data_IF_339778957885
#
_entry.id   IF_339778957885
#
_cell.length_a   1.000
_cell.length_b   1.000
_cell.length_c   1.000
_cell.angle_alpha   90.00
_cell.angle_beta   90.00
_cell.angle_gamma   90.00
#
_symmetry.space_group_name_H-M   'P 1'
#
loop_
_entity.id
_entity.type
_entity.pdbx_description
1 polymer ?
#
# COMPACT_ATOMS: atom_id res chain seq x y z
N UNK A 1 13.97 -12.45 -5.57
CA UNK A 1 13.06 -11.68 -5.19
C UNK A 1 12.10 -11.55 -4.46
N UNK A 2 11.64 -12.99 -3.62
CA UNK A 2 10.93 -12.99 -2.85
C UNK A 2 11.88 -12.46 -1.56
N UNK A 3 12.61 -12.94 -1.08
CA UNK A 3 13.07 -11.71 0.08
C UNK A 3 13.10 -10.38 -0.07
N UNK A 4 13.25 -9.92 -0.82
CA UNK A 4 13.27 -7.80 -1.55
C UNK A 4 11.72 -7.94 -1.30
N UNK A 5 10.86 -8.12 -1.72
CA UNK A 5 9.58 -8.27 -1.38
C UNK A 5 9.06 -8.05 -0.05
N UNK A 6 9.94 -8.81 0.71
CA UNK A 6 9.56 -8.87 2.32
C UNK A 6 9.54 -7.90 3.35
N UNK A 7 11.02 -7.01 2.46
CA UNK A 7 11.93 -6.33 3.21
C UNK A 7 11.11 -5.12 3.09
N UNK A 8 10.32 -4.88 1.99
CA UNK A 8 9.91 -3.50 1.55
C UNK A 8 8.75 -3.74 2.06
N UNK A 9 7.32 -4.90 2.24
CA UNK A 9 6.29 -4.82 2.98
C UNK A 9 7.22 -4.71 4.85
N UNK A 10 8.47 -5.49 5.36
CA UNK A 10 8.48 -4.85 6.85
C UNK A 10 8.89 -3.26 6.92
N UNK A 11 9.65 -3.12 6.12
CA UNK A 11 10.10 -1.54 6.22
C UNK A 11 8.49 -0.74 6.11
N UNK A 12 7.82 -0.74 5.11
CA UNK A 12 6.44 0.04 5.19
C UNK A 12 5.74 0.21 6.46
N UNK A 13 5.64 -0.98 7.24
CA UNK A 13 5.11 -1.54 8.45
C UNK A 13 5.89 -0.38 9.65
N UNK A 14 7.07 -0.69 10.02
CA UNK A 14 7.70 -0.53 10.79
C UNK A 14 7.90 1.37 10.39
N UNK A 15 7.88 1.88 9.61
CA UNK A 15 7.70 3.26 9.16
C UNK A 15 6.19 3.80 9.35
N UNK A 16 5.34 3.23 8.88
CA UNK A 16 3.75 3.40 9.43
C UNK A 16 3.40 3.50 10.59
N UNK A 17 4.17 2.52 11.85
CA UNK A 17 3.77 2.56 13.11
C UNK A 17 4.96 3.76 14.04
N UNK A 18 6.07 4.05 13.14
CA UNK A 18 6.49 5.14 13.76
C UNK A 18 5.98 6.50 13.58
N UNK A 19 5.32 6.37 12.41
CA UNK A 19 4.84 7.82 11.86
C UNK A 19 3.42 8.15 12.62
N UNK A 20 2.85 6.89 12.65
CA UNK A 20 1.05 7.13 13.37
C UNK A 20 0.93 7.20 14.68
N UNK A 21 1.71 6.41 15.35
CA UNK A 21 2.16 6.12 16.69
C UNK A 21 2.33 7.57 17.66
N UNK A 22 0.92 7.52 19.01
CA UNK A 22 1.72 8.25 19.77
C UNK A 22 0.05 9.47 19.67
N UNK A 23 -0.51 9.68 18.62
CA UNK A 23 -1.21 10.57 18.61
C UNK A 23 -2.94 9.16 18.37
N UNK A 24 -4.14 10.01 18.57
CA UNK A 24 -5.16 9.60 18.07
C UNK A 24 -5.42 9.15 17.27
N UNK A 25 -5.05 10.47 16.25
CA UNK A 25 -5.51 10.02 14.81
C UNK A 25 -4.51 9.54 13.94
N UNK A 26 -2.88 9.29 14.52
CA UNK A 26 -2.26 7.94 14.17
C UNK A 26 -2.95 6.14 14.42
N UNK A 27 -3.71 6.40 15.38
CA UNK A 27 -4.10 4.97 15.91
C UNK A 27 -5.11 4.54 15.21
N UNK A 28 -5.98 5.59 14.88
CA UNK A 28 -7.16 5.49 14.16
C UNK A 28 -6.76 5.51 12.61
N UNK A 29 -5.57 5.81 11.96
CA UNK A 29 -4.59 5.20 10.89
C UNK A 29 -4.26 3.80 10.87
N UNK A 30 -3.83 3.42 11.71
CA UNK A 30 -3.10 2.03 12.14
C UNK A 30 -3.96 1.35 11.88
N UNK A 31 -5.33 1.41 13.04
CA UNK A 31 -6.37 0.44 13.18
C UNK A 31 -6.64 0.30 11.80
N UNK A 32 -7.00 1.43 10.80
CA UNK A 32 -7.61 1.44 9.42
C UNK A 32 -6.51 0.64 8.79
N UNK A 33 -5.34 0.57 8.43
CA UNK A 33 -4.46 0.09 7.74
C UNK A 33 -3.84 -1.41 7.73
N UNK A 34 -4.33 -1.89 9.36
CA UNK A 34 -4.48 -3.01 9.47
C UNK A 34 -5.27 -4.12 9.17
N UNK A 35 -6.65 -3.57 8.93
CA UNK A 35 -7.84 -3.85 8.58
C UNK A 35 -7.77 -3.65 6.98
N UNK A 36 -7.02 -3.08 6.21
CA UNK A 36 -7.17 -3.18 4.82
C UNK A 36 -5.83 -3.85 4.32
N UNK A 37 -4.77 -3.91 5.15
CA UNK A 37 -3.81 -4.98 4.72
C UNK A 37 -4.32 -6.87 4.80
N UNK A 38 -5.32 -6.73 6.08
CA UNK A 38 -5.75 -8.12 6.01
C UNK A 38 -7.25 -8.04 4.95
N UNK A 39 -8.18 -7.04 4.27
CA UNK A 39 -8.77 -7.53 3.28
C UNK A 39 -8.53 -7.40 1.96
N UNK A 40 -7.80 -7.07 2.03
CA UNK A 40 -7.23 -6.40 0.45
C UNK A 40 -6.28 -7.36 0.12
N UNK A 41 -5.72 -8.19 0.79
CA UNK A 41 -5.07 -9.24 -0.22
C UNK A 41 -5.59 -10.86 -0.61
N UNK A 42 -7.38 -10.55 0.02
CA UNK A 42 -8.07 -11.52 -0.50
C UNK A 42 -8.40 -10.93 -1.56
N UNK A 43 -9.05 -9.50 -1.65
CA UNK A 43 -9.32 -8.91 -2.93
C UNK A 43 -8.07 -8.58 -4.18
N UNK A 44 -7.00 -9.10 -3.99
CA UNK A 44 -6.00 -8.84 -4.63
C UNK A 44 -5.95 -10.48 -5.36
N UNK A 45 -6.57 -10.93 -4.79
CA UNK A 45 -6.12 -13.06 -5.36
C UNK A 45 -7.67 -12.51 -6.37
N UNK A 46 -8.45 -12.20 -5.98
CA UNK A 46 -9.90 -12.52 -6.62
C UNK A 46 -10.02 -11.36 -7.86
N UNK A 47 -9.24 -10.63 -7.62
CA UNK A 47 -9.72 -9.38 -8.80
C UNK A 47 -9.03 -8.73 -9.47
N UNK A 48 -7.58 -9.20 -9.20
CA UNK A 48 -6.46 -8.53 -9.92
C UNK A 48 -5.78 -7.02 -9.32
N UNK A 49 -4.29 -6.61 -9.77
CA UNK A 49 -4.02 -5.05 -8.84
C UNK A 49 -4.55 -4.02 -9.75
N UNK A 50 -4.70 -4.37 -10.72
CA UNK A 50 -5.51 -3.28 -11.19
C UNK A 50 -6.67 -2.59 -10.42
N UNK A 51 -7.73 -3.25 -10.27
CA UNK A 51 -8.52 -3.21 -9.56
C UNK A 51 -8.41 -2.53 -8.17
N UNK A 52 -7.66 -3.28 -7.21
CA UNK A 52 -7.09 -3.11 -6.07
C UNK A 52 -6.95 -1.46 -6.08
N UNK A 53 -5.76 -0.81 -6.93
CA UNK A 53 -5.15 0.23 -6.73
C UNK A 53 -6.38 1.49 -6.50
N UNK A 54 -7.38 0.92 -7.83
CA UNK A 54 -8.13 1.70 -8.58
C UNK A 54 -9.13 1.93 -7.41
N UNK A 55 -9.58 0.76 -6.52
CA UNK A 55 -10.47 1.46 -5.40
C UNK A 55 -9.77 1.88 -4.25
N UNK A 56 -8.40 1.88 -4.05
CA UNK A 56 -7.52 2.77 -3.12
C UNK A 56 -7.82 3.99 -3.56
N UNK A 57 -7.65 4.39 -4.83
CA UNK A 57 -7.85 6.00 -5.37
C UNK A 57 -9.06 6.76 -5.31
N UNK A 58 -9.85 5.56 -5.58
CA UNK A 58 -11.15 6.05 -5.74
C UNK A 58 -11.92 6.18 -4.13
N UNK A 59 -11.45 5.55 -2.92
CA UNK A 59 -11.56 5.74 -1.67
C UNK A 59 -10.55 6.23 -0.58
N UNK A 60 -10.00 7.26 -1.08
CA UNK A 60 -8.32 8.29 -1.08
C UNK A 60 -8.02 9.35 -1.88
N UNK A 61 -7.44 9.14 -2.42
CA UNK A 61 -7.40 10.30 -4.07
C UNK A 61 -6.23 9.39 -5.06
N UNK A 62 -6.06 9.94 -6.66
CA UNK A 62 -5.63 9.57 -7.44
C UNK A 62 -4.32 9.75 -6.83
N UNK A 63 -4.11 10.82 -6.75
CA UNK A 63 -2.47 11.45 -6.04
C UNK A 63 -1.99 11.24 -4.88
N UNK A 64 -2.76 10.96 -4.08
CA UNK A 64 -1.76 9.75 -2.93
C UNK A 64 -1.45 8.81 -3.21
N UNK A 65 -2.28 8.04 -4.53
CA UNK A 65 -1.88 6.57 -4.76
C UNK A 65 -0.57 6.97 -5.41
N UNK A 66 -0.81 7.74 -6.31
CA UNK A 66 0.30 7.81 -7.62
C UNK A 66 2.18 8.24 -7.08
N UNK A 67 1.62 8.63 -5.74
CA UNK A 67 2.76 8.46 -4.77
C UNK A 67 3.80 7.72 -4.78
N UNK A 68 3.38 6.35 -5.15
CA UNK A 68 3.56 5.55 -4.94
C UNK A 68 4.94 4.96 -6.34
N UNK A 69 4.65 5.44 -7.35
CA UNK A 69 5.15 5.78 -8.45
C UNK A 69 6.43 6.51 -8.63
N UNK A 70 6.61 7.70 -7.58
CA UNK A 70 7.49 8.53 -7.95
C UNK A 70 8.30 8.40 -6.32
N UNK A 71 8.12 7.94 -5.35
CA UNK A 71 8.67 8.16 -3.78
C UNK A 71 10.08 7.05 -4.31
N UNK A 72 11.10 7.63 -3.76
CA UNK A 72 12.15 7.33 -3.76
C UNK A 72 12.73 6.34 -2.65
N UNK A 73 11.93 5.95 -1.81
CA UNK A 73 11.87 5.37 -0.44
C UNK A 73 10.30 4.56 0.24
N UNK A 74 9.97 3.29 0.49
CA UNK A 74 8.78 2.94 0.56
C UNK A 74 8.37 3.68 1.84
N UNK A 75 9.32 3.82 2.69
CA UNK A 75 9.17 5.21 4.34
C UNK A 75 8.59 6.19 3.42
N UNK A 76 8.91 7.16 2.59
CA UNK A 76 8.46 8.11 2.10
C UNK A 76 6.73 7.98 2.30
N UNK A 77 6.02 7.19 2.08
CA UNK A 77 4.76 6.63 1.82
C UNK A 77 3.91 6.83 2.96
N UNK A 78 4.69 6.35 3.97
CA UNK A 78 4.11 6.54 5.55
C UNK A 78 3.36 7.78 5.69
N UNK A 79 4.41 9.00 5.76
CA UNK A 79 4.14 10.37 5.49
C UNK A 79 2.70 10.68 4.60
N UNK A 80 2.23 9.89 4.43
CA UNK A 80 0.39 10.56 3.62
C UNK A 80 -0.42 10.32 4.60
N UNK A 81 -0.11 9.98 6.14
CA UNK A 81 -0.99 10.29 7.55
C UNK A 81 -1.00 11.33 7.43
N UNK A 82 0.04 11.75 7.42
CA UNK A 82 0.22 13.86 7.67
C UNK A 82 -0.62 14.90 7.08
N UNK A 83 -1.13 13.90 5.86
CA UNK A 83 -1.86 15.08 4.97
C UNK A 83 -3.12 15.51 5.36
N UNK A 84 -3.34 16.36 5.62
CA UNK A 84 -4.55 17.05 6.63
C UNK A 84 -5.97 16.45 6.22
N UNK A 85 -5.91 16.04 4.65
CA UNK A 85 -7.60 15.41 3.99
C UNK A 85 -7.45 14.36 4.15
N UNK A 86 -6.39 13.19 4.63
CA UNK A 86 -6.42 11.81 4.57
C UNK A 86 -6.23 11.44 5.99
N UNK A 87 -7.09 11.23 6.56
CA UNK A 87 -7.22 10.72 7.89
C UNK A 87 -8.09 9.19 8.13
N UNK A 88 -7.71 8.94 8.92
CA UNK A 88 -8.48 7.23 9.31
C UNK A 88 -8.10 6.11 8.25
N UNK A 89 -9.41 5.55 7.73
CA UNK A 89 -9.81 5.44 6.42
C UNK A 89 -9.11 5.62 5.30
N UNK A 90 -9.46 6.63 4.76
CA UNK A 90 -8.83 7.78 3.71
C UNK A 90 -7.08 7.42 3.34
N UNK A 91 -6.40 7.77 4.60
CA UNK A 91 -4.96 7.79 4.87
C UNK A 91 -4.44 6.16 4.62
N UNK A 92 -5.28 5.07 5.12
CA UNK A 92 -4.81 3.36 5.21
C UNK A 92 -5.22 3.18 3.90
N UNK A 93 -6.35 3.58 3.31
CA UNK A 93 -6.50 3.37 1.28
C UNK A 93 -5.29 3.77 0.84
N UNK A 94 -4.58 5.35 1.14
CA UNK A 94 -3.85 5.38 -0.39
C UNK A 94 -2.45 5.09 0.57
N UNK A 95 -1.58 4.90 1.20
CA UNK A 95 -0.82 4.43 2.06
C UNK A 95 -1.00 2.56 1.24
N UNK A 96 -2.13 2.03 1.60
CA UNK A 96 -2.00 0.36 1.09
C UNK A 96 -1.88 0.62 -0.39
N UNK A 97 -2.22 1.26 -1.40
CA UNK A 97 -2.53 1.55 -2.80
C UNK A 97 -1.13 2.37 -3.63
N UNK A 98 -0.37 2.92 -2.92
CA UNK A 98 0.64 3.56 -3.13
C UNK A 98 1.65 2.57 -2.91
N UNK A 99 1.53 1.79 -1.76
CA UNK A 99 2.90 0.55 -1.42
C UNK A 99 2.48 -0.30 -2.44
N UNK A 100 1.94 -0.87 -3.28
CA UNK A 100 1.32 -1.90 -4.04
C UNK A 100 1.72 -0.97 -5.31
N UNK A 101 2.06 -0.09 -5.74
CA UNK A 101 2.66 0.59 -7.08
C UNK A 101 3.98 0.86 -6.36
N UNK A 102 4.38 1.53 -5.33
CA UNK A 102 5.79 1.34 -5.01
C UNK A 102 6.62 0.08 -5.53
N UNK A 103 5.98 -1.34 -4.69
CA UNK A 103 6.70 -2.16 -4.84
C UNK A 103 6.78 -3.17 -5.91
N UNK A 104 5.95 -2.72 -7.13
CA UNK A 104 5.77 -2.79 -8.27
C UNK A 104 7.25 -2.83 -9.27
N UNK A 105 6.91 -1.26 -8.97
CA UNK A 105 8.39 -0.17 -9.56
C UNK A 105 9.43 -0.99 -9.21
N UNK A 106 9.77 -0.93 -7.85
CA UNK A 106 11.10 -1.03 -7.27
C UNK A 106 11.41 -2.33 -8.05
N UNK A 107 10.28 -3.67 -7.79
CA UNK A 107 11.02 -4.77 -8.14
C UNK A 107 10.88 -4.88 -9.50
N UNK A 108 10.85 -3.44 -10.53
CA UNK A 108 10.61 -3.62 -12.28
C UNK A 108 9.82 -4.51 -12.48
N UNK A 109 8.83 -4.50 -11.97
CA UNK A 109 7.18 -4.92 -12.61
C UNK A 109 6.26 -4.18 -13.30
N UNK A 110 6.24 -3.05 -13.51
CA UNK A 110 5.61 -1.45 -13.79
C UNK A 110 6.55 -0.99 -14.22
N UNK A 111 6.29 0.18 -15.35
CA UNK A 111 7.28 0.95 -15.50
C UNK A 111 6.68 2.71 -15.18
N UNK A 112 5.41 2.32 -15.71
CA UNK A 112 4.09 3.68 -15.64
C UNK A 112 4.87 4.73 -14.36
N UNK A 113 4.79 5.85 -15.10
CA UNK A 113 4.90 7.31 -14.49
C UNK A 113 3.53 7.69 -13.81
N UNK A 114 2.45 7.67 -14.25
CA UNK A 114 0.97 8.21 -13.80
C UNK A 114 0.08 6.60 -13.69
N UNK A 115 -0.70 7.50 -12.77
CA UNK A 115 -1.68 6.46 -12.34
C UNK A 115 -2.50 5.46 -13.53
N UNK A 116 -2.89 6.38 -14.22
CA UNK A 116 -3.61 6.06 -15.86
C UNK A 116 -2.84 4.95 -16.15
N UNK A 117 -1.61 5.11 -16.40
CA UNK A 117 -1.19 4.31 -17.36
C UNK A 117 -0.45 2.84 -16.08
N UNK A 118 -0.50 3.54 -14.92
CA UNK A 118 -0.15 2.00 -14.33
C UNK A 118 -1.41 0.98 -14.27
N UNK A 119 -2.43 1.59 -14.26
CA UNK A 119 -3.46 1.16 -14.02
C UNK A 119 -3.69 -0.03 -15.58
N UNK A 120 -3.55 0.69 -16.71
CA UNK A 120 -3.46 0.29 -17.97
C UNK A 120 -3.03 -1.02 -17.72
N UNK A 121 -1.28 -1.28 -17.60
CA UNK A 121 -0.35 -1.39 -17.75
C UNK A 121 -0.59 -2.67 -16.61
N UNK A 122 -1.56 -2.50 -15.19
CA UNK A 122 -1.84 -3.76 -14.52
C UNK A 122 -3.28 -4.64 -15.35
N UNK A 123 -3.99 -4.08 -15.94
CA UNK A 123 -5.00 -4.93 -16.36
C UNK A 123 -4.94 -6.54 -17.18
N UNK A 124 -4.19 -6.70 -17.60
CA UNK A 124 -3.34 -8.18 -17.90
C UNK A 124 -1.64 -8.66 -17.61
N UNK A 125 -1.33 -8.01 -16.83
CA UNK A 125 -0.20 -8.12 -16.21
C UNK A 125 0.36 -8.96 -15.03
N UNK A 126 -0.34 -10.45 -15.43
CA UNK A 126 -0.25 -11.69 -14.21
C UNK A 126 1.16 -11.76 -13.44
N UNK A 127 2.34 -10.93 -14.45
CA UNK A 127 3.39 -10.69 -13.08
C UNK A 127 3.21 -9.93 -12.45
N UNK A 128 2.83 -8.71 -12.50
CA UNK A 128 2.28 -7.74 -11.29
C UNK A 128 1.12 -8.16 -10.24
N UNK A 129 0.26 -9.21 -10.68
CA UNK A 129 -0.32 -9.91 -10.02
C UNK A 129 0.09 -10.52 -8.83
N UNK A 130 1.03 -11.60 -8.99
CA UNK A 130 1.71 -12.74 -8.25
C UNK A 130 2.67 -11.47 -7.23
N UNK A 131 3.40 -10.55 -7.65
CA UNK A 131 4.20 -9.82 -7.20
C UNK A 131 3.71 -8.83 -5.93
N UNK A 132 2.50 -8.00 -6.57
CA UNK A 132 1.49 -7.02 -5.56
C UNK A 132 0.93 -8.70 -4.54
N UNK A 133 0.03 -9.66 -4.74
CA UNK A 133 -0.21 -11.03 -4.20
C UNK A 133 1.06 -11.31 -3.26
N UNK A 134 2.51 -11.41 -3.27
CA UNK A 134 3.01 -11.99 -2.43
C UNK A 134 3.42 -10.79 -1.28
N UNK A 135 3.75 -9.74 -1.80
CA UNK A 135 3.95 -7.90 -1.03
C UNK A 135 2.52 -7.97 -0.05
N UNK A 136 1.52 -8.10 -0.53
CA UNK A 136 0.11 -8.17 0.20
C UNK A 136 0.05 -9.00 1.64
N UNK A 137 0.47 -10.37 1.48
CA UNK A 137 0.24 -11.64 1.93
C UNK A 137 1.40 -11.28 3.28
N UNK A 138 2.60 -10.78 2.76
CA UNK A 138 3.58 -10.23 3.84
C UNK A 138 3.20 -8.97 4.67
N UNK A 139 2.34 -7.78 3.90
CA UNK A 139 1.96 -6.94 4.63
C UNK A 139 1.18 -6.97 5.66
N UNK A 140 0.31 -8.23 5.39
CA UNK A 140 -0.72 -8.78 6.10
C UNK A 140 -0.31 -9.01 7.36
N UNK A 141 0.87 -10.04 7.06
CA UNK A 141 1.21 -11.12 8.26
C UNK A 141 1.94 -9.75 9.37
N UNK A 142 2.86 -8.54 8.50
CA UNK A 142 3.84 -7.55 9.52
C UNK A 142 2.31 -6.65 10.30
N UNK A 143 1.51 -6.19 9.32
CA UNK A 143 0.56 -5.54 9.77
C UNK A 143 -0.31 -6.07 11.18
N UNK A 144 -0.25 -7.27 11.63
CA UNK A 144 -0.94 -7.83 11.86
C UNK A 144 -0.37 -8.37 13.40
N UNK A 145 0.83 -8.32 12.96
CA UNK A 145 2.57 -8.29 13.95
C UNK A 145 2.41 -7.30 14.76
N UNK A 146 2.72 -6.13 14.14
CA UNK A 146 3.15 -4.63 14.99
C UNK A 146 1.96 -3.83 14.95
N UNK A 147 1.05 -4.06 14.59
CA UNK A 147 -0.14 -3.40 14.79
C UNK A 147 -1.38 -3.85 15.98
N UNK A 148 -1.11 -3.14 17.01
CA UNK A 148 -2.16 -4.15 18.31
C UNK A 148 -3.34 -3.49 18.15
N UNK A 149 -4.56 -4.28 18.67
CA UNK A 149 -5.94 -4.63 18.82
C UNK A 149 -5.91 -3.66 20.04
N UNK A 150 -6.21 -2.36 19.98
CA UNK A 150 -6.34 -1.31 21.56
C UNK A 150 -8.26 -1.40 21.63
#
# INVERSE_FOLDING_TARGET
MMERVEEIALELVEEVCKVCKGSREGEDVLKAFRARARNMATQLYFSGTALVVSICAARSSVEAVEKGLKARAISELAHICNQRELTGEKAAYAIYGAAILYALRALGTISSQSFADAVRELMDNRLADIVAWQFATWLKRFSEAYIHEG
#
